data_IF_341993184648
#
_entry.id   IF_341993184648
#
_cell.length_a   1.000
_cell.length_b   1.000
_cell.length_c   1.000
_cell.angle_alpha   90.00
_cell.angle_beta   90.00
_cell.angle_gamma   90.00
#
_symmetry.space_group_name_H-M   'P 1'
#
loop_
_entity.id
_entity.type
_entity.pdbx_description
1 polymer ?
#
# COMPACT_ATOMS: atom_id res chain seq x y z
N UNK A 1 -39.03 -12.24 -38.55
CA UNK A 1 -38.72 -10.69 -38.16
C UNK A 1 -40.35 -10.62 -36.77
N UNK A 2 -40.17 -10.87 -35.97
CA UNK A 2 -41.35 -11.14 -35.41
C UNK A 2 -41.40 -10.37 -34.27
N UNK A 3 -42.31 -9.38 -34.55
CA UNK A 3 -42.52 -7.90 -33.70
C UNK A 3 -42.71 -8.25 -31.96
N UNK A 4 -42.01 -8.26 -31.25
CA UNK A 4 -42.71 -8.16 -30.06
C UNK A 4 -42.44 -7.29 -28.58
N UNK A 5 -43.12 -6.41 -29.11
CA UNK A 5 -43.49 -4.98 -27.83
C UNK A 5 -44.47 -5.75 -27.34
N UNK A 6 -43.79 -6.59 -26.54
CA UNK A 6 -44.53 -6.96 -24.78
C UNK A 6 -44.55 -5.84 -24.04
N UNK A 7 -45.56 -6.10 -23.26
CA UNK A 7 -46.07 -4.51 -22.37
C UNK A 7 -44.98 -3.51 -21.60
N UNK A 8 -44.65 -2.67 -21.72
CA UNK A 8 -43.17 -1.93 -21.22
C UNK A 8 -43.15 -1.81 -19.88
N UNK A 9 -44.48 -2.45 -19.34
CA UNK A 9 -44.42 -2.34 -17.66
C UNK A 9 -44.70 -3.61 -17.46
N UNK A 10 -44.21 -4.59 -16.80
CA UNK A 10 -44.69 -5.97 -16.13
C UNK A 10 -44.24 -6.15 -14.39
N UNK A 11 -45.37 -6.92 -13.62
CA UNK A 11 -45.43 -7.52 -12.57
C UNK A 11 -44.03 -7.94 -12.10
N UNK A 12 -43.59 -8.36 -10.82
CA UNK A 12 -42.27 -8.81 -10.58
C UNK A 12 -42.54 -10.19 -11.23
N UNK A 13 -43.97 -10.91 -10.93
CA UNK A 13 -44.54 -12.29 -11.00
C UNK A 13 -44.25 -12.83 -12.79
N UNK A 14 -44.79 -11.49 -13.65
CA UNK A 14 -44.56 -12.08 -14.89
C UNK A 14 -43.25 -11.43 -15.46
N UNK A 15 -42.63 -10.71 -14.89
CA UNK A 15 -41.13 -10.12 -15.46
C UNK A 15 -40.27 -11.80 -15.31
N UNK A 16 -40.27 -12.19 -14.48
CA UNK A 16 -39.84 -13.66 -13.86
C UNK A 16 -40.25 -14.74 -14.62
N UNK A 17 -41.80 -15.05 -14.96
CA UNK A 17 -42.02 -15.82 -15.96
C UNK A 17 -41.46 -15.38 -17.73
N UNK A 18 -41.55 -13.89 -17.84
CA UNK A 18 -40.62 -13.85 -19.24
C UNK A 18 -39.74 -13.95 -19.91
N UNK A 19 -38.58 -14.03 -17.89
CA UNK A 19 -37.20 -13.93 -18.27
C UNK A 19 -36.70 -15.65 -18.50
N UNK A 20 -37.67 -16.71 -17.49
CA UNK A 20 -37.69 -18.02 -17.03
C UNK A 20 -36.72 -17.92 -15.90
N UNK A 21 -36.80 -17.00 -14.90
CA UNK A 21 -36.27 -17.53 -13.49
C UNK A 21 -36.89 -17.01 -12.31
N UNK A 22 -36.65 -17.41 -11.22
CA UNK A 22 -37.59 -17.52 -9.95
C UNK A 22 -37.82 -16.14 -9.49
N UNK A 23 -39.05 -16.06 -8.92
CA UNK A 23 -39.40 -14.81 -8.55
C UNK A 23 -38.39 -14.23 -7.85
N UNK A 24 -37.31 -15.00 -6.73
CA UNK A 24 -36.73 -14.84 -5.53
C UNK A 24 -35.54 -14.10 -6.23
N UNK A 25 -35.02 -14.54 -7.39
CA UNK A 25 -34.23 -13.99 -8.06
C UNK A 25 -34.33 -12.72 -8.76
N UNK A 26 -35.58 -12.18 -8.96
CA UNK A 26 -35.94 -11.07 -9.47
C UNK A 26 -36.18 -10.07 -8.07
N UNK A 27 -36.35 -10.24 -6.81
CA UNK A 27 -36.57 -10.11 -5.78
C UNK A 27 -35.00 -9.70 -5.10
N UNK A 28 -33.89 -10.26 -5.16
CA UNK A 28 -32.49 -10.08 -5.54
C UNK A 28 -32.07 -9.38 -6.16
N UNK A 29 -32.75 -8.71 -7.50
CA UNK A 29 -31.90 -7.97 -8.67
C UNK A 29 -32.62 -6.63 -8.38
N UNK A 30 -33.82 -6.39 -7.41
CA UNK A 30 -34.77 -5.50 -6.85
C UNK A 30 -33.74 -4.77 -5.97
N UNK A 31 -33.17 -5.51 -4.45
CA UNK A 31 -32.85 -5.24 -3.24
C UNK A 31 -31.20 -4.52 -3.94
N UNK A 32 -30.57 -4.81 -4.91
CA UNK A 32 -29.29 -4.58 -5.61
C UNK A 32 -29.47 -3.30 -6.35
N UNK A 33 -30.96 -3.11 -6.70
CA UNK A 33 -30.98 -1.44 -7.34
C UNK A 33 -30.51 -1.78 -9.25
N UNK A 34 -30.96 -3.52 -9.80
CA UNK A 34 -30.11 -3.73 -10.77
C UNK A 34 -31.86 -3.77 -12.10
N UNK A 35 -32.77 -3.73 -11.41
CA UNK A 35 -34.55 -3.12 -11.67
C UNK A 35 -34.52 -1.85 -11.79
N UNK A 36 -35.03 -1.52 -12.75
CA UNK A 36 -36.20 0.10 -13.07
C UNK A 36 -37.05 0.18 -13.04
N UNK A 37 -37.72 0.15 -11.53
CA UNK A 37 -39.10 0.27 -11.15
C UNK A 37 -39.69 1.77 -11.17
N UNK A 38 -40.86 1.67 -12.26
CA UNK A 38 -41.72 3.07 -11.87
C UNK A 38 -42.43 3.49 -10.58
N UNK A 39 -42.99 4.30 -10.07
CA UNK A 39 -43.90 4.83 -9.11
C UNK A 39 -44.56 4.57 -8.68
N UNK A 40 -44.99 3.74 -9.43
CA UNK A 40 -46.84 2.60 -9.32
C UNK A 40 -46.27 1.25 -9.07
N UNK A 41 -44.79 1.02 -9.38
CA UNK A 41 -44.09 -0.30 -8.35
C UNK A 41 -43.96 -1.21 -9.84
N UNK A 42 -43.97 -1.19 -10.81
CA UNK A 42 -43.97 -2.08 -12.36
C UNK A 42 -42.39 -1.56 -12.69
N UNK A 43 -41.92 -3.01 -13.17
CA UNK A 43 -40.56 -2.96 -13.48
C UNK A 43 -40.80 -2.48 -15.19
N UNK A 44 -39.48 -1.60 -15.41
CA UNK A 44 -39.86 -1.57 -16.81
C UNK A 44 -39.08 -2.42 -17.34
N UNK A 45 -39.43 -3.45 -18.43
CA UNK A 45 -38.37 -4.33 -18.62
C UNK A 45 -37.79 -4.50 -19.59
N UNK A 46 -37.68 -3.13 -20.62
CA UNK A 46 -36.57 -2.88 -21.25
C UNK A 46 -35.71 -2.25 -20.68
N UNK A 47 -35.33 -1.47 -20.09
CA UNK A 47 -34.33 -1.01 -19.31
C UNK A 47 -33.92 -2.03 -18.26
N UNK A 48 -34.77 -2.80 -17.72
CA UNK A 48 -34.18 -3.72 -16.62
C UNK A 48 -33.30 -5.17 -17.17
N UNK A 49 -34.08 -5.69 -18.47
CA UNK A 49 -33.27 -6.51 -19.55
C UNK A 49 -31.95 -5.72 -20.00
N UNK A 50 -31.40 -4.71 -20.59
CA UNK A 50 -30.54 -3.98 -20.29
C UNK A 50 -29.66 -3.62 -19.05
N UNK A 51 -29.66 -3.77 -18.47
CA UNK A 51 -29.29 -3.55 -17.03
C UNK A 51 -28.83 -5.17 -16.56
N UNK A 52 -29.31 -6.28 -16.99
CA UNK A 52 -28.96 -7.61 -16.24
C UNK A 52 -28.46 -8.31 -17.78
N UNK A 53 -28.53 -7.84 -18.99
CA UNK A 53 -27.53 -8.79 -20.12
C UNK A 53 -25.93 -8.30 -20.28
N UNK A 54 -25.93 -6.90 -19.71
CA UNK A 54 -25.03 -6.09 -19.42
C UNK A 54 -23.63 -6.87 -19.11
N UNK A 55 -24.64 -7.93 -17.80
CA UNK A 55 -23.38 -8.98 -17.32
C UNK A 55 -22.61 -9.91 -18.16
N UNK A 56 -21.28 -9.98 -17.80
CA UNK A 56 -20.20 -10.52 -18.78
C UNK A 56 -20.49 -12.52 -18.41
N UNK A 57 -20.44 -12.99 -18.98
CA UNK A 57 -20.98 -15.01 -19.08
C UNK A 57 -19.99 -15.45 -18.21
N UNK A 58 -18.82 -15.03 -18.06
CA UNK A 58 -17.92 -15.96 -16.75
C UNK A 58 -17.45 -14.28 -15.36
N UNK A 59 -18.20 -14.95 -14.60
CA UNK A 59 -18.14 -13.94 -13.31
C UNK A 59 -16.99 -14.36 -12.05
N UNK A 60 -16.07 -13.60 -12.30
CA UNK A 60 -14.42 -13.99 -11.19
C UNK A 60 -14.76 -12.89 -10.34
N UNK A 61 -15.79 -12.92 -9.37
CA UNK A 61 -15.58 -12.28 -7.76
C UNK A 61 -14.77 -11.12 -7.94
N UNK A 62 -15.55 -10.06 -7.97
CA UNK A 62 -15.18 -8.87 -7.84
C UNK A 62 -16.46 -7.83 -8.10
N UNK A 63 -16.30 -6.48 -7.45
CA UNK A 63 -17.17 -5.35 -7.40
C UNK A 63 -16.91 -4.56 -8.77
N UNK A 64 -17.82 -4.91 -10.22
CA UNK A 64 -18.06 -4.20 -10.79
C UNK A 64 -18.94 -2.88 -10.67
N UNK A 65 -18.28 -1.86 -11.03
CA UNK A 65 -18.80 -0.54 -11.19
C UNK A 65 -19.78 -0.61 -12.87
N UNK A 66 -20.71 -0.43 -13.04
CA UNK A 66 -21.65 -0.60 -14.52
C UNK A 66 -22.47 0.89 -14.32
N UNK A 67 -22.52 0.56 -15.92
CA UNK A 67 -23.35 1.97 -15.78
C UNK A 67 -24.97 1.81 -15.86
N UNK A 68 -26.03 2.33 -14.58
CA UNK A 68 -27.02 1.84 -14.94
C UNK A 68 -28.34 2.95 -15.22
N UNK A 69 -29.20 2.08 -16.11
CA UNK A 69 -29.74 3.10 -16.72
C UNK A 69 -30.88 3.54 -15.60
N UNK A 70 -31.24 4.74 -15.12
CA UNK A 70 -31.73 4.85 -14.01
C UNK A 70 -32.98 5.90 -14.40
N UNK A 71 -34.26 5.88 -14.16
CA UNK A 71 -35.15 6.69 -14.61
C UNK A 71 -35.46 7.33 -12.67
N UNK A 72 -36.17 8.26 -12.78
CA UNK A 72 -36.38 9.35 -11.68
C UNK A 72 -37.70 8.39 -11.15
N UNK A 73 -36.97 7.90 -10.11
CA UNK A 73 -38.45 6.97 -9.00
C UNK A 73 -37.69 5.54 -8.73
N UNK A 74 -36.58 5.47 -8.47
CA UNK A 74 -36.06 4.24 -8.82
C UNK A 74 -34.87 4.53 -7.13
N UNK A 75 -36.19 4.64 -5.89
CA UNK A 75 -35.85 5.12 -4.66
C UNK A 75 -35.90 3.38 -4.06
N UNK A 76 -35.23 2.15 -4.70
CA UNK A 76 -35.51 1.40 -3.88
C UNK A 76 -33.85 1.10 -3.38
N UNK A 77 -32.48 1.85 -3.75
CA UNK A 77 -31.09 1.59 -3.03
C UNK A 77 -32.01 1.46 -1.44
N UNK A 78 -31.55 0.79 -0.12
CA UNK A 78 -31.75 0.67 0.77
C UNK A 78 -30.26 1.22 0.72
N UNK A 79 -30.19 2.81 1.62
CA UNK A 79 -28.98 3.13 2.12
C UNK A 79 -27.77 1.99 2.43
N UNK A 80 -26.29 1.74 1.88
CA UNK A 80 -26.13 0.84 2.43
C UNK A 80 -25.29 0.84 3.66
N UNK A 81 -26.06 0.05 4.71
CA UNK A 81 -26.23 -0.04 5.95
C UNK A 81 -24.27 -0.65 6.08
N UNK A 82 -23.85 0.64 6.75
CA UNK A 82 -21.94 0.31 7.19
C UNK A 82 -21.58 -1.08 7.58
N UNK A 83 -20.70 -1.95 7.50
CA UNK A 83 -20.75 -2.94 8.10
C UNK A 83 -20.65 -2.75 8.96
N UNK A 84 -21.72 -3.26 10.09
CA UNK A 84 -21.98 -3.11 11.51
C UNK A 84 -20.26 -3.57 12.27
N UNK A 85 -19.91 -2.76 12.88
CA UNK A 85 -18.70 -2.32 13.77
C UNK A 85 -18.34 -3.86 14.14
N UNK A 86 -17.43 -4.45 14.43
CA UNK A 86 -17.33 -5.36 14.99
C UNK A 86 -17.63 -4.78 16.62
N UNK A 87 -17.99 -6.00 17.51
CA UNK A 87 -18.11 -5.56 18.65
C UNK A 87 -16.74 -5.55 19.28
N UNK A 88 -16.14 -4.30 20.16
CA UNK A 88 -15.00 -4.15 20.38
C UNK A 88 -13.98 -5.53 21.21
N UNK A 89 -14.99 -6.09 22.23
CA UNK A 89 -14.82 -7.61 22.40
C UNK A 89 -14.10 -8.52 21.35
N UNK A 90 -14.51 -8.31 20.15
CA UNK A 90 -14.04 -9.48 19.25
C UNK A 90 -12.45 -9.56 19.06
N UNK A 91 -12.08 -7.82 19.23
CA UNK A 91 -10.37 -7.56 19.16
C UNK A 91 -10.07 -7.63 20.31
N UNK A 92 -10.36 -7.67 21.66
CA UNK A 92 -9.87 -8.03 23.15
C UNK A 92 -9.39 -9.74 22.93
N UNK A 93 -10.56 -10.52 22.10
CA UNK A 93 -10.50 -11.74 22.40
C UNK A 93 -9.22 -12.33 21.66
N UNK A 94 -8.76 -11.35 20.10
CA UNK A 94 -8.13 -11.75 18.90
C UNK A 94 -6.56 -11.76 19.66
N UNK A 95 -6.68 -10.70 20.70
CA UNK A 95 -5.46 -9.90 21.31
C UNK A 95 -4.23 -10.87 22.42
N UNK A 96 -5.23 -11.83 22.66
CA UNK A 96 -5.14 -12.58 23.51
C UNK A 96 -4.64 -13.67 23.18
N UNK A 97 -5.02 -14.39 22.02
CA UNK A 97 -4.85 -15.50 20.79
C UNK A 97 -4.07 -15.49 19.97
N UNK A 98 -3.47 -14.75 19.68
CA UNK A 98 -2.26 -14.26 18.76
C UNK A 98 -0.65 -14.41 19.55
N UNK A 99 -0.06 -15.51 19.35
CA UNK A 99 1.18 -15.31 20.13
C UNK A 99 1.88 -14.68 19.54
N UNK A 100 2.96 -13.49 20.34
CA UNK A 100 3.42 -12.38 20.42
C UNK A 100 4.67 -13.17 19.29
N UNK A 101 5.62 -12.89 18.33
CA UNK A 101 6.33 -13.87 17.88
C UNK A 101 7.74 -13.76 18.63
N UNK A 102 7.90 -15.10 19.13
CA UNK A 102 8.51 -15.31 20.31
C UNK A 102 9.76 -14.69 20.00
N UNK A 103 10.40 -13.93 21.41
CA UNK A 103 11.82 -13.70 21.01
C UNK A 103 12.76 -15.19 20.48
N UNK A 104 14.03 -15.77 19.73
CA UNK A 104 14.24 -16.44 19.38
C UNK A 104 14.57 -16.88 20.88
N UNK A 105 14.40 -18.36 21.03
CA UNK A 105 14.75 -18.93 22.28
C UNK A 105 16.24 -19.53 22.06
N UNK A 106 17.41 -18.91 22.76
CA UNK A 106 18.55 -19.14 23.21
C UNK A 106 18.85 -20.39 23.85
N UNK A 107 19.47 -21.36 23.49
CA UNK A 107 19.91 -22.98 23.66
C UNK A 107 18.42 -24.00 23.73
N UNK A 108 19.17 -24.94 22.83
CA UNK A 108 19.33 -26.49 22.74
C UNK A 108 18.20 -27.55 23.54
N UNK A 109 17.10 -27.33 23.13
CA UNK A 109 15.94 -28.80 23.35
C UNK A 109 15.63 -29.03 21.83
N UNK A 110 16.10 -29.98 21.35
CA UNK A 110 15.81 -30.43 20.39
C UNK A 110 13.68 -30.97 20.48
N UNK A 111 13.17 -30.27 20.28
CA UNK A 111 11.91 -29.99 19.86
C UNK A 111 11.67 -29.63 18.56
N UNK A 112 11.52 -30.50 17.76
CA UNK A 112 11.20 -30.95 16.08
C UNK A 112 10.94 -29.84 15.38
N UNK A 113 11.42 -28.94 14.33
CA UNK A 113 11.74 -28.32 13.56
C UNK A 113 10.78 -29.47 12.50
N UNK A 114 9.33 -28.98 12.64
CA UNK A 114 8.36 -28.79 11.71
C UNK A 114 7.66 -28.50 11.19
N UNK A 115 8.81 -27.47 10.45
CA UNK A 115 7.72 -26.34 9.07
C UNK A 115 8.86 -25.32 9.04
N UNK A 116 10.24 -25.52 9.45
CA UNK A 116 11.10 -23.99 9.24
C UNK A 116 11.97 -24.27 8.61
N UNK A 117 12.48 -25.96 8.37
CA UNK A 117 13.49 -25.99 6.84
C UNK A 117 12.59 -26.50 5.64
N UNK A 118 11.87 -26.94 5.23
CA UNK A 118 11.15 -27.07 4.11
C UNK A 118 10.68 -26.33 3.43
N UNK A 119 10.78 -24.78 2.72
CA UNK A 119 9.53 -24.11 2.05
C UNK A 119 8.47 -24.82 1.14
N UNK A 120 8.81 -26.14 0.66
CA UNK A 120 7.93 -26.67 -0.12
C UNK A 120 6.95 -27.85 0.46
N UNK A 121 7.00 -27.97 1.71
CA UNK A 121 6.25 -28.98 2.44
C UNK A 121 5.30 -28.60 3.63
N UNK A 122 4.98 -26.96 3.53
CA UNK A 122 3.96 -27.01 4.94
C UNK A 122 2.63 -27.32 4.19
N UNK A 123 1.93 -27.31 5.92
CA UNK A 123 0.52 -28.09 5.68
C UNK A 123 -0.28 -26.61 5.56
N UNK A 124 -1.62 -26.87 4.91
CA UNK A 124 -2.09 -25.69 4.26
C UNK A 124 -2.46 -24.45 5.07
N UNK A 125 -2.85 -24.44 6.46
CA UNK A 125 -2.87 -23.48 7.83
C UNK A 125 -1.61 -22.96 7.77
N UNK A 126 -0.60 -23.69 7.86
CA UNK A 126 0.43 -23.13 7.87
C UNK A 126 1.34 -22.27 7.17
N UNK A 127 0.91 -22.96 5.94
CA UNK A 127 0.98 -21.64 4.76
C UNK A 127 0.70 -20.36 4.44
N UNK A 128 -0.59 -20.49 5.01
CA UNK A 128 -1.87 -19.18 5.44
C UNK A 128 -1.38 -18.53 6.00
N UNK A 129 -0.64 -18.83 7.45
CA UNK A 129 -0.31 -18.31 8.33
C UNK A 129 0.93 -17.66 8.24
N UNK A 130 1.71 -18.33 7.56
CA UNK A 130 2.91 -17.86 7.13
C UNK A 130 3.34 -16.61 6.04
N UNK A 131 2.11 -16.65 5.18
CA UNK A 131 1.47 -15.87 4.10
C UNK A 131 1.48 -14.18 4.54
N UNK A 132 -0.21 -14.82 5.56
CA UNK A 132 -0.48 -13.64 5.83
C UNK A 132 0.98 -12.80 7.31
N UNK A 133 1.76 -13.42 7.76
CA UNK A 133 2.56 -12.95 8.61
C UNK A 133 3.37 -11.94 7.46
N UNK A 134 4.16 -12.97 6.82
CA UNK A 134 4.95 -11.72 6.05
C UNK A 134 4.17 -10.62 4.87
N UNK A 135 3.15 -10.51 4.53
CA UNK A 135 2.06 -9.73 4.36
C UNK A 135 1.93 -8.59 5.19
N UNK A 136 1.60 -9.01 6.41
CA UNK A 136 1.80 -8.02 7.47
C UNK A 136 3.01 -7.12 7.72
N UNK A 137 4.07 -7.84 7.73
CA UNK A 137 5.41 -7.29 7.61
C UNK A 137 5.66 -6.67 6.49
N UNK A 138 5.32 -6.51 5.51
CA UNK A 138 5.45 -5.82 4.45
C UNK A 138 4.91 -4.76 4.42
N UNK A 139 3.69 -4.66 4.42
CA UNK A 139 2.60 -3.81 5.10
C UNK A 139 3.27 -2.45 6.03
N UNK A 140 3.77 -3.49 7.39
CA UNK A 140 4.68 -2.17 7.93
C UNK A 140 5.70 -1.59 7.59
N UNK A 141 6.78 -2.15 6.82
CA UNK A 141 7.66 -1.45 6.27
C UNK A 141 7.25 -0.49 5.45
N UNK A 142 6.14 -0.73 4.29
CA UNK A 142 5.58 0.33 3.18
C UNK A 142 4.96 1.18 4.36
N UNK A 143 4.30 1.25 5.32
CA UNK A 143 3.97 1.85 6.38
C UNK A 143 5.22 3.00 6.81
N UNK A 144 5.83 2.36 7.59
CA UNK A 144 7.43 3.42 7.79
C UNK A 144 8.38 3.67 6.90
N UNK A 145 8.30 3.74 5.63
CA UNK A 145 8.75 3.94 4.53
C UNK A 145 7.70 5.27 4.39
N UNK A 146 6.94 4.68 3.92
CA UNK A 146 5.57 6.38 3.82
C UNK A 146 6.13 7.24 5.04
N UNK A 147 6.21 6.60 6.26
CA UNK A 147 6.30 7.79 7.85
C UNK A 147 7.23 8.61 7.28
N UNK A 148 8.44 8.45 6.76
CA UNK A 148 9.67 8.34 6.36
C UNK A 148 10.58 8.17 7.55
N UNK A 149 10.48 6.93 8.08
CA UNK A 149 11.21 6.26 8.93
C UNK A 149 12.12 5.59 9.16
N UNK A 150 12.09 4.90 7.62
CA UNK A 150 12.96 3.92 7.09
C UNK A 150 13.82 5.03 5.74
N UNK A 151 15.27 4.95 5.59
CA UNK A 151 15.49 5.33 4.88
C UNK A 151 16.29 4.39 4.01
N UNK A 152 16.50 4.08 2.40
CA UNK A 152 16.90 3.12 1.82
C UNK A 152 18.96 3.07 2.81
N UNK A 153 19.07 2.23 3.07
CA UNK A 153 20.66 1.99 3.42
C UNK A 153 21.87 2.53 2.21
N UNK A 154 21.62 1.97 1.41
CA UNK A 154 22.23 2.70 -0.08
C UNK A 154 22.84 4.05 -0.61
N UNK A 155 21.51 4.28 -0.49
CA UNK A 155 21.05 5.68 -0.78
C UNK A 155 21.44 6.58 0.33
N UNK A 156 21.44 6.31 1.52
CA UNK A 156 21.70 7.23 2.90
C UNK A 156 23.60 6.88 3.33
N UNK A 157 24.19 6.05 2.88
CA UNK A 157 25.37 6.06 2.64
C UNK A 157 26.26 6.40 1.04
N UNK A 158 25.72 5.94 0.02
CA UNK A 158 25.70 7.16 -0.91
C UNK A 158 25.79 8.68 -0.63
N UNK A 159 24.93 9.18 -0.09
CA UNK A 159 24.67 10.34 0.24
C UNK A 159 25.72 10.87 1.31
N UNK A 160 26.07 9.98 2.19
CA UNK A 160 26.94 10.70 3.40
C UNK A 160 28.67 10.04 2.58
N UNK A 161 28.76 9.67 1.60
CA UNK A 161 29.69 9.97 1.36
C UNK A 161 29.90 10.92 -0.16
N UNK A 162 28.99 11.48 -0.31
CA UNK A 162 29.39 12.14 -1.35
C UNK A 162 29.36 13.75 -0.79
N UNK A 163 28.49 13.79 0.63
CA UNK A 163 28.42 14.77 1.42
C UNK A 163 29.81 15.08 2.25
N UNK A 164 30.58 14.30 2.40
CA UNK A 164 31.91 14.32 3.10
C UNK A 164 32.63 14.71 1.75
N UNK A 165 32.60 14.16 0.37
CA UNK A 165 33.36 14.73 -0.86
C UNK A 165 33.17 15.40 -0.81
N UNK A 166 31.99 16.91 -0.33
CA UNK A 166 31.91 17.84 -0.59
C UNK A 166 32.68 18.85 -0.02
N UNK A 167 32.14 18.29 1.12
CA UNK A 167 33.10 18.62 2.80
C UNK A 167 34.63 19.19 1.82
N UNK A 168 35.61 17.98 2.08
CA UNK A 168 36.93 17.74 1.23
C UNK A 168 37.37 18.64 -0.03
N UNK A 169 36.29 18.40 -0.90
CA UNK A 169 36.48 19.64 -1.82
C UNK A 169 35.97 21.26 -1.64
N UNK A 170 35.41 21.42 -0.61
CA UNK A 170 35.39 22.72 -0.23
C UNK A 170 36.46 23.25 0.51
N UNK A 171 37.45 22.02 1.47
CA UNK A 171 38.80 22.50 2.38
C UNK A 171 39.41 22.57 1.40
N UNK A 172 39.66 21.83 0.27
CA UNK A 172 40.68 21.90 -0.61
C UNK A 172 40.87 23.11 -1.52
N UNK A 173 39.43 23.79 -2.01
CA UNK A 173 39.61 24.97 -2.57
C UNK A 173 39.51 26.19 -1.31
N UNK A 174 39.38 26.23 0.04
CA UNK A 174 39.41 27.73 1.09
C UNK A 174 40.67 28.08 0.53
N UNK A 175 41.68 27.45 1.18
CA UNK A 175 43.12 28.23 1.24
C UNK A 175 43.27 29.08 -0.34
N UNK A 176 42.88 28.96 -1.10
CA UNK A 176 43.19 29.64 -2.19
C UNK A 176 41.85 31.03 -2.15
N UNK A 177 41.15 30.90 -1.66
CA UNK A 177 40.10 31.88 -1.83
C UNK A 177 40.34 32.68 -0.96
N UNK A 178 40.83 32.19 0.79
CA UNK A 178 40.80 33.07 1.66
C UNK A 178 42.11 33.46 2.28
N UNK A 179 43.14 33.14 2.03
CA UNK A 179 44.67 33.57 1.89
C UNK A 179 44.81 34.55 1.26
N UNK A 180 43.79 35.25 0.26
CA UNK A 180 44.28 36.56 -0.07
C UNK A 180 43.52 37.86 0.89
N UNK A 181 42.32 37.04 1.24
CA UNK A 181 41.76 38.25 2.11
C UNK A 181 42.62 38.19 3.37
N UNK A 182 42.82 36.91 4.07
CA UNK A 182 43.96 37.24 5.56
C UNK A 182 45.18 37.66 4.88
N UNK A 183 45.99 37.61 3.86
CA UNK A 183 47.22 38.68 3.58
C UNK A 183 47.48 39.47 3.57
N UNK A 184 45.76 40.43 3.15
CA UNK A 184 46.02 41.54 3.02
C UNK A 184 45.52 42.35 4.51
N UNK A 185 44.46 41.51 5.69
CA UNK A 185 44.67 42.00 6.59
C UNK A 185 46.22 42.15 7.49
N UNK A 186 46.68 40.68 7.51
CA UNK A 186 47.94 40.80 8.36
C UNK A 186 48.79 41.77 7.48
N UNK A 187 48.87 41.81 6.44
CA UNK A 187 50.32 42.66 5.73
C UNK A 187 51.26 41.51 5.44
N UNK A 188 50.84 40.34 4.77
CA UNK A 188 51.81 39.55 4.34
C UNK A 188 52.00 39.05 2.91
N UNK A 189 52.63 38.26 2.55
CA UNK A 189 52.63 37.82 1.20
C UNK A 189 51.80 36.33 0.98
N UNK A 190 50.49 37.14 0.23
CA UNK A 190 49.69 36.32 -0.25
C UNK A 190 49.81 34.98 -0.91
N UNK A 191 51.33 34.79 -1.28
CA UNK A 191 51.47 33.42 -1.98
C UNK A 191 52.07 32.32 -1.15
N UNK A 192 52.80 33.04 -0.32
CA UNK A 192 53.44 32.83 0.74
C UNK A 192 52.37 31.76 1.98
N UNK A 193 51.12 32.41 2.37
CA UNK A 193 50.44 32.51 2.93
C UNK A 193 49.23 31.40 2.20
N UNK A 194 49.25 31.76 1.18
CA UNK A 194 48.77 30.17 0.21
C UNK A 194 49.29 29.06 0.61
N UNK A 195 50.75 29.02 0.65
CA UNK A 195 51.32 27.54 0.49
C UNK A 195 51.15 27.05 1.54
N UNK A 196 51.31 27.65 2.76
CA UNK A 196 51.18 27.39 4.45
C UNK A 196 49.77 26.62 4.47
N UNK A 197 49.02 27.57 4.33
CA UNK A 197 47.39 27.12 4.31
C UNK A 197 47.15 26.06 3.73
N UNK A 198 47.37 25.45 2.50
CA UNK A 198 47.45 24.32 1.96
C UNK A 198 47.96 23.09 2.23
N UNK A 199 49.39 23.71 3.05
CA UNK A 199 49.95 22.18 3.93
C UNK A 199 49.12 22.36 5.15
N UNK A 200 48.69 22.80 5.78
CA UNK A 200 48.32 22.50 7.15
C UNK A 200 46.58 22.15 6.77
N UNK A 201 46.13 22.57 5.59
CA UNK A 201 44.46 21.68 5.85
C UNK A 201 45.20 20.52 4.86
N UNK A 202 45.72 20.13 4.37
CA UNK A 202 46.06 18.73 4.04
C UNK A 202 46.50 17.84 4.72
N UNK A 203 46.95 18.53 5.70
CA UNK A 203 47.67 17.75 6.98
C UNK A 203 46.28 17.56 7.79
N UNK A 204 45.61 18.33 8.28
CA UNK A 204 44.14 17.98 8.49
C UNK A 204 43.42 17.17 8.45
N UNK A 205 42.89 17.33 6.82
CA UNK A 205 42.07 16.49 6.00
C UNK A 205 43.03 15.15 6.02
N UNK A 206 43.83 14.88 6.16
CA UNK A 206 44.50 13.48 6.59
C UNK A 206 44.35 12.85 7.93
N UNK A 207 44.83 13.84 8.69
CA UNK A 207 44.52 13.19 10.15
C UNK A 207 42.80 12.82 10.27
N UNK A 208 41.58 13.48 9.73
CA UNK A 208 40.21 13.64 9.79
C UNK A 208 40.10 12.05 9.02
N UNK A 209 40.68 11.64 7.57
CA UNK A 209 40.58 10.23 7.12
C UNK A 209 41.12 9.35 7.70
N UNK A 210 42.19 9.69 8.86
CA UNK A 210 42.71 8.02 9.81
C UNK A 210 41.91 8.11 10.72
N UNK A 211 40.39 7.62 11.10
CA UNK A 211 39.38 7.71 12.51
C UNK A 211 40.07 6.37 12.69
N UNK A 212 40.62 6.05 14.34
CA UNK A 212 40.37 5.21 14.53
C UNK A 212 39.01 4.46 15.07
N UNK A 213 38.58 3.68 14.26
CA UNK A 213 37.43 3.13 14.54
C UNK A 213 37.32 2.15 16.01
N UNK A 214 37.26 3.15 17.02
CA UNK A 214 36.52 2.30 18.22
C UNK A 214 34.92 2.13 18.01
N UNK A 215 34.96 0.98 17.25
CA UNK A 215 33.36 0.83 17.92
C UNK A 215 33.11 0.22 19.27
N UNK A 216 32.01 0.40 19.95
CA UNK A 216 32.28 0.03 21.61
C UNK A 216 31.04 -1.09 21.36
#
# INVERSE_FOLDING_TARGET
MSDASGPKFLNQADFARRRGVSRKAVTGWKQKGLLVVSDVGLIDVEASEWNLDQRPANYRGGVTHRPIRAVTGNTSAREPTAPAKPKPDTWQKLGEAMPRPAALPDSDDETEDIGLLDPTNLTLPDAIRRKENFLGLQRKQEVEKNDKKLVDREAAEKLFFDTARDYRDAWQSWPARIAVVMADELKVDPRALTTILNAHVKQHLSELGEPSAEFA
#
